data_IF_544926561431
#
_entry.id   IF_544926561431
#
_cell.length_a   1.000
_cell.length_b   1.000
_cell.length_c   1.000
_cell.angle_alpha   90.00
_cell.angle_beta   90.00
_cell.angle_gamma   90.00
#
_symmetry.space_group_name_H-M   'P 1'
#
loop_
_entity.id
_entity.type
_entity.pdbx_description
1 polymer ?
#
# COMPACT_ATOMS: atom_id res chain seq x y z
N UNK A 1 13.25 -17.92 -6.73
CA UNK A 1 12.80 -16.94 -8.40
C UNK A 1 11.76 -16.11 -7.77
N UNK A 2 11.93 -15.01 -8.50
CA UNK A 2 11.01 -14.09 -7.73
C UNK A 2 9.93 -14.08 -8.89
N UNK A 3 8.76 -13.82 -7.95
CA UNK A 3 7.29 -13.79 -8.91
C UNK A 3 7.48 -12.81 -10.06
N UNK A 4 7.08 -13.11 -11.25
CA UNK A 4 7.00 -11.54 -12.43
C UNK A 4 5.54 -10.88 -11.53
N UNK A 5 5.70 -9.31 -11.99
CA UNK A 5 4.55 -8.53 -12.20
C UNK A 5 3.59 -9.44 -13.17
N UNK A 6 2.11 -9.04 -13.16
CA UNK A 6 1.16 -9.11 -14.18
C UNK A 6 1.80 -7.95 -15.31
N UNK A 7 1.22 -8.17 -16.58
CA UNK A 7 2.01 -7.86 -17.69
C UNK A 7 0.19 -6.81 -17.77
N UNK A 8 0.18 -5.41 -17.58
CA UNK A 8 -1.02 -4.60 -18.21
C UNK A 8 -1.28 -4.04 -19.26
N UNK A 9 -2.36 -4.44 -19.48
CA UNK A 9 -2.78 -4.57 -21.24
C UNK A 9 -4.33 -3.52 -21.22
N UNK A 10 -4.56 -2.73 -22.60
CA UNK A 10 -5.41 -1.47 -22.76
C UNK A 10 -5.24 -0.22 -22.25
N UNK A 11 -6.47 0.17 -21.89
CA UNK A 11 -6.16 1.82 -21.72
C UNK A 11 -6.25 1.68 -20.01
N UNK A 12 -5.24 2.18 -19.53
CA UNK A 12 -4.78 2.10 -18.34
C UNK A 12 -5.69 2.42 -16.79
N UNK A 13 -6.67 3.99 -17.16
CA UNK A 13 -7.82 4.19 -16.94
C UNK A 13 -9.00 3.30 -16.61
N UNK A 14 -9.13 2.11 -17.02
CA UNK A 14 -10.17 1.17 -16.62
C UNK A 14 -9.69 0.53 -15.48
N UNK A 15 -8.67 0.31 -14.88
CA UNK A 15 -8.38 -0.07 -13.94
C UNK A 15 -9.00 0.42 -12.39
N UNK A 16 -9.44 2.02 -12.83
CA UNK A 16 -10.07 2.44 -11.82
C UNK A 16 -11.17 1.43 -11.13
N UNK A 17 -11.89 1.00 -12.25
CA UNK A 17 -13.13 0.50 -12.19
C UNK A 17 -12.97 -1.17 -11.57
N UNK A 18 -12.09 -1.55 -12.18
CA UNK A 18 -11.66 -3.06 -12.07
C UNK A 18 -11.14 -3.05 -10.91
N UNK A 19 -11.02 -2.29 -10.02
CA UNK A 19 -9.76 -2.50 -8.81
C UNK A 19 -10.89 -1.50 -7.27
N UNK A 20 -11.58 -1.05 -8.00
CA UNK A 20 -12.27 0.22 -6.89
C UNK A 20 -11.29 1.31 -6.32
N UNK A 21 -10.31 1.77 -7.32
CA UNK A 21 -9.73 2.98 -7.27
C UNK A 21 -10.07 4.06 -6.99
N UNK A 22 -10.36 4.90 -6.01
CA UNK A 22 -10.74 6.00 -6.12
C UNK A 22 -9.60 7.43 -5.91
N UNK A 23 -9.70 8.78 -6.40
CA UNK A 23 -8.82 9.23 -6.28
C UNK A 23 -7.73 9.50 -5.24
N UNK A 24 -8.21 8.85 -4.31
CA UNK A 24 -7.00 8.86 -2.95
C UNK A 24 -6.58 7.63 -3.09
N UNK A 25 -6.36 6.65 -4.17
CA UNK A 25 -5.39 5.37 -4.16
C UNK A 25 -5.05 5.82 -5.66
N UNK A 26 -4.62 6.71 -5.98
CA UNK A 26 -4.00 6.90 -7.20
C UNK A 26 -3.21 8.47 -6.92
N UNK A 27 -1.61 7.70 -6.98
CA UNK A 27 -0.39 8.56 -6.74
C UNK A 27 0.07 9.06 -8.38
N UNK A 28 -0.14 10.25 -8.55
CA UNK A 28 0.76 10.88 -9.85
C UNK A 28 1.90 11.54 -9.39
N UNK A 29 2.84 10.66 -10.26
CA UNK A 29 4.24 11.07 -10.12
C UNK A 29 4.74 11.93 -11.28
N UNK A 30 3.87 12.59 -12.12
CA UNK A 30 4.55 13.65 -12.91
C UNK A 30 4.97 14.73 -12.40
N UNK A 31 5.97 14.78 -12.00
CA UNK A 31 6.54 15.96 -11.05
C UNK A 31 6.73 17.12 -12.31
N UNK A 32 6.45 18.32 -11.96
CA UNK A 32 6.23 19.77 -12.56
C UNK A 32 7.87 19.64 -12.72
N UNK A 33 8.18 21.19 -13.30
CA UNK A 33 9.61 21.46 -13.34
C UNK A 33 10.41 21.15 -11.98
N UNK A 34 11.92 20.69 -12.16
CA UNK A 34 12.17 19.77 -10.80
C UNK A 34 13.29 21.49 -10.41
N UNK A 35 13.21 21.74 -9.44
CA UNK A 35 13.70 22.02 -8.55
C UNK A 35 15.58 21.65 -8.92
N UNK A 36 16.16 22.97 -9.60
CA UNK A 36 17.53 22.77 -9.93
C UNK A 36 18.54 23.06 -9.01
N UNK A 37 18.04 23.20 -7.54
CA UNK A 37 18.94 23.43 -6.23
C UNK A 37 19.09 21.93 -5.51
N UNK A 38 18.27 21.23 -5.72
CA UNK A 38 18.25 20.12 -5.28
C UNK A 38 19.05 19.16 -6.64
N UNK A 39 20.14 18.00 -5.68
CA UNK A 39 20.26 16.75 -6.71
C UNK A 39 19.11 15.98 -6.84
N UNK A 40 19.67 15.68 -8.16
CA UNK A 40 18.75 14.06 -8.72
C UNK A 40 18.45 13.15 -8.40
N UNK A 41 19.86 12.89 -7.08
CA UNK A 41 19.87 11.36 -6.24
C UNK A 41 19.05 11.80 -5.16
N UNK A 42 19.00 13.07 -4.68
CA UNK A 42 18.32 13.18 -3.73
C UNK A 42 16.82 13.41 -3.94
N UNK A 43 16.42 13.64 -5.05
CA UNK A 43 14.97 13.69 -5.83
C UNK A 43 14.43 12.67 -6.11
N UNK A 44 15.56 11.66 -6.62
CA UNK A 44 15.24 10.10 -6.17
C UNK A 44 15.06 9.38 -5.41
N UNK A 45 15.68 9.47 -4.50
CA UNK A 45 15.66 9.22 -3.24
C UNK A 45 14.47 9.17 -2.17
N UNK A 46 13.67 10.45 -2.24
CA UNK A 46 12.63 11.41 -1.76
C UNK A 46 11.51 10.48 -2.87
N UNK A 47 11.54 10.28 -3.83
CA UNK A 47 10.30 9.88 -4.17
C UNK A 47 10.29 8.43 -3.93
N UNK A 48 11.32 7.57 -3.88
CA UNK A 48 11.43 6.25 -3.06
C UNK A 48 10.55 6.30 -1.83
N UNK A 49 10.70 7.17 -0.94
CA UNK A 49 10.18 7.39 0.06
C UNK A 49 8.30 7.48 -0.23
N UNK A 50 8.33 8.37 -0.87
CA UNK A 50 7.33 8.60 -0.91
C UNK A 50 6.39 7.70 -1.25
N UNK A 51 7.03 6.90 -2.58
CA UNK A 51 6.10 5.63 -2.96
C UNK A 51 5.87 4.42 -1.96
N UNK A 52 6.92 4.05 -0.79
CA UNK A 52 6.72 3.53 0.37
C UNK A 52 5.53 3.93 0.89
N UNK A 53 5.73 5.37 1.38
CA UNK A 53 4.63 6.08 2.64
C UNK A 53 3.50 5.69 1.99
N UNK A 54 3.38 6.06 0.47
CA UNK A 54 1.84 5.95 -0.05
C UNK A 54 1.47 4.14 -0.32
N UNK A 55 1.81 3.49 -0.18
CA UNK A 55 1.74 2.14 -0.06
C UNK A 55 1.63 1.87 1.15
N UNK A 56 2.24 2.19 2.71
CA UNK A 56 1.68 1.70 3.60
C UNK A 56 0.54 2.96 4.17
N UNK A 57 0.31 3.68 4.13
CA UNK A 57 -0.59 4.40 4.17
C UNK A 57 -2.22 4.06 3.64
N UNK A 58 -1.95 3.34 2.03
CA UNK A 58 -3.21 2.62 1.34
C UNK A 58 -3.37 1.34 2.48
N UNK A 59 -2.35 0.77 2.79
CA UNK A 59 -2.42 -0.63 3.77
C UNK A 59 -3.18 -0.17 4.57
N UNK A 60 -3.13 0.83 5.39
CA UNK A 60 -3.10 1.55 6.60
C UNK A 60 -4.74 1.93 6.32
N UNK A 61 -5.23 2.39 5.42
CA UNK A 61 -6.40 3.17 5.17
C UNK A 61 -7.53 1.00 4.69
N UNK A 62 -6.99 0.05 4.79
CA UNK A 62 -7.51 -1.25 4.41
C UNK A 62 -7.95 -1.21 2.85
N UNK A 63 -7.30 -0.45 1.70
CA UNK A 63 -7.44 -0.47 0.89
C UNK A 63 -6.61 -2.07 0.04
N UNK A 64 -7.22 -2.48 -0.86
CA UNK A 64 -6.95 -3.73 -1.73
C UNK A 64 -5.59 -3.14 -2.62
N UNK A 65 -5.61 -1.93 -3.61
CA UNK A 65 -4.70 -1.94 -4.39
C UNK A 65 -4.02 -0.18 -4.11
N UNK A 66 -3.43 0.13 -4.90
CA UNK A 66 -2.41 1.31 -4.84
C UNK A 66 -2.44 1.60 -6.51
N UNK A 67 -2.86 2.81 -7.31
CA UNK A 67 -2.19 3.23 -8.39
C UNK A 67 -1.32 3.95 -8.40
N UNK A 68 0.20 3.73 -9.12
CA UNK A 68 0.98 4.95 -9.34
C UNK A 68 1.24 5.57 -10.90
N UNK A 69 0.90 6.56 -10.95
CA UNK A 69 0.91 6.91 -12.20
C UNK A 69 1.86 7.22 -13.14
N UNK A 70 2.98 6.91 -13.99
CA UNK A 70 4.24 7.61 -13.77
C UNK A 70 4.64 7.79 -15.24
N UNK A 71 3.36 7.67 -16.06
CA UNK A 71 3.54 8.68 -17.76
C UNK A 71 4.23 7.20 -18.73
N UNK A 72 4.14 7.50 -19.69
CA UNK A 72 4.98 7.06 -20.88
C UNK A 72 6.06 7.54 -20.67
N UNK A 73 7.41 6.85 -20.22
CA UNK A 73 8.48 7.97 -19.83
C UNK A 73 9.09 8.41 -21.83
N UNK A 74 9.09 9.65 -21.82
CA UNK A 74 9.56 10.01 -23.05
C UNK A 74 11.11 10.52 -22.24
N UNK A 75 11.77 9.88 -21.58
CA UNK A 75 13.15 10.33 -21.00
C UNK A 75 14.24 9.51 -22.05
N UNK A 76 15.13 9.95 -22.85
CA UNK A 76 16.21 9.81 -22.84
C UNK A 76 17.21 8.46 -22.43
N UNK A 77 17.59 7.95 -23.20
CA UNK A 77 18.50 6.32 -22.76
C UNK A 77 19.21 6.52 -21.77
N UNK A 78 19.02 5.87 -20.79
CA UNK A 78 19.76 6.61 -19.41
C UNK A 78 19.73 6.97 -18.11
N UNK A 79 18.85 7.76 -18.49
CA UNK A 79 17.90 8.40 -17.22
C UNK A 79 17.19 7.60 -15.79
N UNK A 80 17.03 7.49 -14.65
CA UNK A 80 16.62 6.70 -14.04
C UNK A 80 14.47 7.70 -13.71
N UNK A 81 14.13 7.01 -13.56
CA UNK A 81 12.51 7.30 -14.37
C UNK A 81 11.83 6.80 -12.70
N UNK A 82 10.85 7.68 -12.97
CA UNK A 82 9.61 7.40 -12.15
C UNK A 82 9.18 6.03 -12.31
N UNK A 83 8.71 5.57 -13.06
CA UNK A 83 8.74 4.50 -14.23
C UNK A 83 10.02 3.71 -13.05
N UNK A 84 10.72 3.57 -13.28
CA UNK A 84 12.22 2.55 -12.96
C UNK A 84 12.30 2.36 -11.66
N UNK A 85 11.91 3.77 -10.40
CA UNK A 85 11.82 3.79 -8.92
C UNK A 85 10.82 2.99 -8.81
N UNK A 86 9.51 3.10 -8.97
CA UNK A 86 8.07 2.62 -8.48
C UNK A 86 8.60 1.11 -8.92
N UNK A 87 9.07 0.56 -10.38
CA UNK A 87 9.62 -1.06 -10.43
C UNK A 87 10.49 -1.15 -9.77
N UNK A 88 11.45 -0.56 -9.19
CA UNK A 88 12.59 -0.88 -8.48
C UNK A 88 12.33 -1.15 -6.72
N UNK A 89 11.55 -0.21 -6.51
CA UNK A 89 10.59 -0.34 -5.05
C UNK A 89 10.09 -2.06 -4.68
N UNK A 90 9.38 -1.57 -5.95
CA UNK A 90 8.11 -2.36 -5.63
C UNK A 90 9.20 -4.12 -5.77
N UNK A 91 10.43 -4.37 -6.07
CA UNK A 91 11.27 -5.69 -6.60
C UNK A 91 11.61 -5.84 -5.13
N UNK A 92 12.01 -4.66 -4.45
CA UNK A 92 12.86 -4.63 -3.10
C UNK A 92 12.53 -5.55 -2.14
N UNK A 93 12.90 -6.10 -1.17
CA UNK A 93 12.66 -6.64 -0.27
C UNK A 93 12.18 -5.68 0.91
N UNK A 94 11.97 -4.44 0.68
CA UNK A 94 11.00 -3.75 1.69
C UNK A 94 9.84 -3.55 1.17
N UNK A 95 9.37 -4.28 -0.20
CA UNK A 95 8.06 -3.94 -0.22
C UNK A 95 7.59 -5.07 -0.15
N UNK A 96 8.19 -6.20 -0.24
CA UNK A 96 7.71 -8.02 -0.12
C UNK A 96 6.92 -7.85 1.04
N UNK A 97 7.05 -7.39 2.31
CA UNK A 97 6.09 -7.62 3.52
C UNK A 97 4.77 -6.50 3.15
N UNK A 98 4.75 -5.49 1.85
CA UNK A 98 3.53 -4.74 1.70
C UNK A 98 2.74 -5.02 0.88
N UNK A 99 2.94 -5.78 0.01
CA UNK A 99 2.55 -5.80 -1.37
C UNK A 99 2.35 -7.74 -1.78
N UNK A 100 1.37 -8.40 -2.44
CA UNK A 100 1.38 -9.76 -3.13
C UNK A 100 1.59 -9.29 -4.45
N UNK A 101 2.91 -9.48 -4.72
CA UNK A 101 3.62 -9.30 -6.30
C UNK A 101 3.03 -10.25 -7.51
N UNK A 102 2.50 -11.70 -7.28
CA UNK A 102 2.09 -12.57 -8.22
C UNK A 102 0.32 -11.14 -8.75
N UNK A 103 0.13 -10.44 -7.88
CA UNK A 103 -1.37 -10.05 -8.57
C UNK A 103 -0.89 -8.29 -8.63
N UNK A 104 0.58 -7.78 -8.68
CA UNK A 104 0.70 -6.65 -9.05
C UNK A 104 0.74 -6.56 -10.35
N UNK A 105 0.50 -4.98 -11.12
CA UNK A 105 0.62 -5.14 -12.37
C UNK A 105 1.03 -4.02 -13.10
N UNK A 106 2.26 -4.12 -14.23
CA UNK A 106 2.98 -3.58 -14.83
C UNK A 106 2.01 -3.04 -15.84
N UNK A 107 2.16 -1.90 -15.86
CA UNK A 107 1.82 -0.82 -17.60
C UNK A 107 2.43 -0.40 -18.13
N UNK A 108 2.62 0.42 -19.12
CA UNK A 108 3.07 1.23 -19.55
C UNK A 108 3.59 2.39 -19.08
N UNK A 109 2.32 2.66 -18.21
CA UNK A 109 1.77 4.40 -18.11
C UNK A 109 1.72 3.98 -16.58
N UNK A 110 1.36 2.99 -15.92
CA UNK A 110 0.92 2.88 -14.41
C UNK A 110 1.41 1.75 -14.11
N UNK A 111 1.70 2.36 -12.26
CA UNK A 111 1.93 0.36 -12.11
C UNK A 111 0.93 0.63 -10.50
N UNK A 112 0.31 -0.93 -10.58
CA UNK A 112 -0.72 -1.00 -9.64
C UNK A 112 -0.32 -2.02 -9.13
N UNK A 113 -0.68 -1.55 -7.37
CA UNK A 113 0.32 -2.94 -6.38
C UNK A 113 -1.08 -3.27 -6.09
N UNK A 114 -0.92 -4.65 -5.77
CA UNK A 114 -1.83 -5.39 -4.80
C UNK A 114 -0.93 -5.11 -3.14
N UNK A 115 -2.01 -5.03 -2.25
CA UNK A 115 -1.62 -4.54 -0.98
C UNK A 115 -1.92 -5.77 -0.20
N UNK A 116 -1.00 -6.19 0.57
CA UNK A 116 -1.32 -7.35 1.25
C UNK A 116 -2.17 -6.53 2.56
N UNK A 117 -3.33 -7.67 3.11
CA UNK A 117 -4.17 -6.67 4.15
C UNK A 117 -3.25 -6.50 5.60
N UNK A 118 -3.27 -5.63 6.15
CA UNK A 118 -2.50 -5.65 7.53
C UNK A 118 -2.94 -6.92 8.52
N UNK A 119 -2.33 -7.43 9.16
CA UNK A 119 -2.42 -8.29 9.97
C UNK A 119 -3.10 -7.91 11.29
N UNK A 120 -4.34 -8.62 10.80
CA UNK A 120 -5.16 -8.21 12.03
C UNK A 120 -4.82 -8.25 13.53
N UNK A 121 -4.41 -7.09 13.80
CA UNK A 121 -4.31 -7.04 15.57
C UNK A 121 -5.13 -7.57 15.95
N UNK A 122 -5.28 -8.55 16.64
CA UNK A 122 -5.88 -9.13 17.07
C UNK A 122 -6.16 -8.94 18.47
N UNK A 123 -7.18 -7.99 18.58
CA UNK A 123 -7.16 -7.38 20.11
C UNK A 123 -6.98 -8.40 21.01
N UNK A 124 -7.06 -9.45 21.44
CA UNK A 124 -7.68 -10.99 22.39
C UNK A 124 -8.75 -10.06 23.25
N UNK A 125 -9.37 -11.23 23.04
CA UNK A 125 -10.79 -10.54 24.12
C UNK A 125 -10.48 -10.66 25.03
N UNK A 126 -10.59 -8.91 25.78
CA UNK A 126 -10.51 -9.10 27.34
C UNK A 126 -11.69 -10.15 27.50
N UNK A 127 -11.55 -11.07 28.58
CA UNK A 127 -12.32 -11.89 29.09
C UNK A 127 -12.92 -11.03 29.94
N UNK A 128 -14.20 -10.73 29.64
CA UNK A 128 -15.34 -10.43 30.28
C UNK A 128 -15.33 -11.34 31.75
N UNK A 129 -14.86 -11.02 33.00
CA UNK A 129 -14.94 -11.38 34.35
C UNK A 129 -16.03 -11.40 34.42
N UNK A 130 -16.89 -12.64 34.96
CA UNK A 130 -17.94 -13.63 35.21
C UNK A 130 -18.85 -12.83 36.20
N UNK A 131 -20.00 -11.87 36.08
CA UNK A 131 -20.77 -11.53 37.60
C UNK A 131 -21.04 -12.39 38.19
N UNK A 132 -19.97 -13.33 39.00
CA UNK A 132 -20.48 -13.91 39.81
C UNK A 132 -20.38 -13.48 41.50
N UNK A 133 -21.87 -13.32 41.85
CA UNK A 133 -22.02 -13.30 43.46
C UNK A 133 -22.74 -12.06 44.05
N UNK A 134 -24.24 -12.27 44.38
CA UNK A 134 -25.15 -11.44 44.60
C UNK A 134 -26.40 -12.14 44.55
N UNK A 135 -26.70 -13.26 45.54
CA UNK A 135 -28.22 -13.78 45.52
C UNK A 135 -28.03 -13.64 47.39
N UNK A 136 -29.43 -12.90 47.60
CA UNK A 136 -29.70 -12.56 48.66
C UNK A 136 -30.18 -14.37 49.49
N UNK A 137 -30.52 -14.28 50.25
CA UNK A 137 -31.22 -14.13 51.46
C UNK A 137 -30.85 -15.64 52.99
N UNK A 138 -31.37 -14.51 54.08
CA UNK A 138 -31.83 -15.24 55.51
C UNK A 138 -31.97 -16.79 55.29
N UNK A 139 -31.72 -16.99 56.67
CA UNK A 139 -32.31 -17.18 57.62
C UNK A 139 -31.79 -18.25 58.77
N UNK A 140 -32.24 -17.82 60.07
CA UNK A 140 -32.09 -18.39 61.13
C UNK A 140 -30.99 -19.28 62.20
N UNK A 141 -31.08 -18.73 63.49
CA UNK A 141 -30.41 -19.02 64.64
C UNK A 141 -30.43 -18.81 65.75
N UNK A 142 -31.12 -19.55 66.66
CA UNK A 142 -31.27 -19.40 67.63
C UNK A 142 -30.34 -19.21 68.74
N UNK A 143 -30.18 -18.86 69.54
CA UNK A 143 -30.32 -19.04 71.15
C UNK A 143 -31.23 -17.40 71.85
#
# INVERSE_FOLDING_TARGET
MTTPFQRGLGSWTQYRSMFDLSVSDEVDLHFGPRDRSVSYDQVMRDLISLIEDKVRDAQQRGRSYVMFIHGSSTSRRGRRTARSQVRGFMRSKAATPLIERKYCIQHNTVFIAKLRPMPDVTVAPVLLGDPANSSPNNSCGLV
#
